data_IF_796808617687
#
_entry.id   IF_796808617687
#
_cell.length_a   1.000
_cell.length_b   1.000
_cell.length_c   1.000
_cell.angle_alpha   90.00
_cell.angle_beta   90.00
_cell.angle_gamma   90.00
#
_symmetry.space_group_name_H-M   'P 1'
#
loop_
_entity.id
_entity.type
_entity.pdbx_description
1 polymer ?
#
# COMPACT_ATOMS: atom_id res chain seq x y z
N UNK A 1 4.64 -13.78 12.80
CA UNK A 1 3.33 -12.41 11.65
C UNK A 1 3.85 -12.78 9.80
N UNK A 2 3.23 -12.79 9.23
CA UNK A 2 3.72 -12.41 7.53
C UNK A 2 3.01 -11.55 7.07
N UNK A 3 3.04 -10.60 5.99
CA UNK A 3 3.04 -9.98 5.11
C UNK A 3 3.51 -9.72 4.54
N UNK A 4 2.70 -9.21 3.15
CA UNK A 4 3.36 -8.93 1.47
C UNK A 4 2.97 -7.87 1.46
N UNK A 5 3.67 -6.17 0.84
CA UNK A 5 3.19 -5.57 0.47
C UNK A 5 3.65 -5.43 -1.03
N UNK A 6 2.90 -5.23 -1.87
CA UNK A 6 3.03 -5.44 -3.23
C UNK A 6 2.32 -3.70 -4.02
N UNK A 7 3.71 -3.17 -4.48
CA UNK A 7 3.42 -1.55 -5.11
C UNK A 7 3.33 -1.65 -6.60
N UNK A 8 2.66 -1.40 -7.37
CA UNK A 8 2.51 -1.20 -8.65
C UNK A 8 3.09 0.00 -9.08
N UNK A 9 3.77 0.08 -9.94
CA UNK A 9 5.12 1.40 -10.08
C UNK A 9 4.38 2.73 -11.05
N UNK A 10 3.62 2.03 -11.88
CA UNK A 10 2.73 2.25 -13.00
C UNK A 10 1.02 3.08 -12.84
N UNK A 11 1.43 3.07 -11.59
CA UNK A 11 -0.32 3.21 -11.36
C UNK A 11 -0.33 3.48 -9.40
N UNK A 12 -1.22 4.43 -9.23
CA UNK A 12 -1.39 4.36 -7.28
C UNK A 12 -2.18 3.32 -6.81
N UNK A 13 -1.55 2.26 -6.76
CA UNK A 13 -1.99 0.87 -6.31
C UNK A 13 -1.27 -0.13 -5.41
N UNK A 14 -1.40 -0.15 -4.18
CA UNK A 14 -1.22 -1.01 -3.09
C UNK A 14 -1.63 -2.28 -3.03
N UNK A 15 -1.44 -3.46 -2.86
CA UNK A 15 -1.71 -4.68 -2.40
C UNK A 15 -1.23 -5.05 -1.39
N UNK A 16 -1.85 -5.41 -0.44
CA UNK A 16 -1.13 -5.82 1.50
C UNK A 16 -2.25 -7.27 1.49
N UNK A 17 -1.12 -8.17 1.73
CA UNK A 17 -1.52 -9.39 2.14
C UNK A 17 -1.09 -9.53 3.88
N UNK A 18 -2.05 -9.89 4.79
CA UNK A 18 -1.91 -10.28 5.65
C UNK A 18 -2.02 -11.46 6.10
N UNK A 19 -1.64 -12.34 6.88
CA UNK A 19 -1.65 -13.81 7.19
C UNK A 19 -2.26 -13.38 8.62
N UNK A 20 -3.71 -14.51 8.57
CA UNK A 20 -4.27 -14.37 9.50
C UNK A 20 -4.84 -15.80 10.01
N UNK A 21 -5.18 -15.81 11.41
CA UNK A 21 -5.29 -17.54 11.41
C UNK A 21 -6.64 -18.25 10.34
N UNK A 22 -7.41 -17.44 10.07
CA UNK A 22 -8.45 -17.68 9.02
C UNK A 22 -7.97 -17.50 7.52
N UNK A 23 -6.83 -17.51 7.18
CA UNK A 23 -5.99 -17.41 5.95
C UNK A 23 -5.07 -15.86 5.35
N UNK A 24 -5.95 -15.92 4.33
CA UNK A 24 -4.83 -14.23 4.15
C UNK A 24 -6.06 -13.45 3.85
N UNK A 25 -6.06 -12.25 4.27
CA UNK A 25 -6.82 -11.16 4.41
C UNK A 25 -5.82 -10.15 3.28
N UNK A 26 -6.56 -9.69 1.91
CA UNK A 26 -6.08 -9.03 1.12
C UNK A 26 -6.72 -7.65 1.05
N UNK A 27 -6.38 -6.13 1.01
CA UNK A 27 -6.62 -5.17 0.82
C UNK A 27 -5.80 -4.39 -0.45
N UNK A 28 -6.85 -3.43 -1.08
CA UNK A 28 -6.24 -2.74 -2.12
C UNK A 28 -6.44 -1.34 -1.74
N UNK A 29 -5.48 -0.59 -1.74
CA UNK A 29 -5.04 0.25 -1.65
C UNK A 29 -5.11 1.79 -3.07
N UNK A 30 -5.84 1.79 -3.25
CA UNK A 30 -5.81 2.41 -5.29
C UNK A 30 -6.21 4.19 -5.06
N UNK A 31 -6.35 4.49 -4.17
CA UNK A 31 -6.23 6.36 -4.18
C UNK A 31 -5.06 6.59 -3.79
N UNK A 32 -4.36 7.77 -4.42
CA UNK A 32 -2.90 8.55 -3.65
C UNK A 32 -3.44 9.23 -2.99
N UNK A 33 -4.20 9.73 -2.43
CA UNK A 33 -4.79 10.52 -1.20
C UNK A 33 -4.89 9.52 0.04
N UNK A 34 -4.85 8.00 -0.48
CA UNK A 34 -5.35 7.11 0.72
C UNK A 34 -3.81 6.93 1.25
N UNK A 35 -4.19 6.07 2.26
CA UNK A 35 -2.86 5.45 3.06
C UNK A 35 -3.09 4.21 3.17
N UNK A 36 -1.56 3.49 3.13
CA UNK A 36 -1.24 2.19 3.38
C UNK A 36 -1.32 1.64 4.87
N UNK A 37 -1.94 0.98 5.45
CA UNK A 37 -2.04 0.91 6.87
C UNK A 37 -1.69 -0.31 7.16
N UNK A 38 -0.59 -0.24 8.54
CA UNK A 38 -0.02 -2.08 8.73
C UNK A 38 -0.01 -1.84 10.11
N UNK A 39 -0.99 -2.21 11.13
CA UNK A 39 -1.95 -2.75 12.03
C UNK A 39 -0.60 -2.96 12.91
N UNK A 40 0.18 -4.07 12.49
CA UNK A 40 1.12 -4.55 12.95
C UNK A 40 2.40 -4.28 14.02
N UNK A 41 2.60 -2.97 12.97
CA UNK A 41 3.51 -2.37 13.89
C UNK A 41 3.36 -0.87 13.78
N UNK A 42 2.04 -0.63 13.90
CA UNK A 42 1.24 0.57 14.04
C UNK A 42 1.88 1.86 12.90
N UNK A 43 2.18 1.41 11.82
CA UNK A 43 2.27 2.06 10.92
C UNK A 43 1.25 2.31 9.93
N UNK A 44 0.78 4.03 9.90
CA UNK A 44 0.38 4.25 8.61
C UNK A 44 1.37 5.08 7.52
N UNK A 45 1.16 4.79 6.36
CA UNK A 45 2.07 5.44 5.34
C UNK A 45 1.48 5.95 3.81
N UNK A 46 1.09 7.40 3.95
CA UNK A 46 0.58 8.18 2.83
C UNK A 46 1.20 7.46 1.67
N UNK A 47 0.14 7.18 0.51
CA UNK A 47 0.39 6.46 -0.48
C UNK A 47 1.38 7.31 -1.56
N UNK A 48 0.66 8.86 -1.60
CA UNK A 48 1.87 10.10 -1.77
C UNK A 48 3.43 10.25 -1.80
N UNK A 49 3.35 9.12 -0.02
CA UNK A 49 5.23 9.25 0.36
C UNK A 49 5.68 8.28 -0.23
N UNK A 50 4.87 7.09 -0.75
CA UNK A 50 5.49 5.88 -1.43
C UNK A 50 5.51 5.73 -3.00
N UNK A 51 5.10 6.96 -3.41
CA UNK A 51 4.86 7.03 -4.76
C UNK A 51 5.60 8.51 -4.93
N UNK A 52 6.62 9.17 -3.57
CA UNK A 52 6.98 10.37 -3.85
C UNK A 52 8.39 10.90 -4.69
N UNK A 53 8.79 9.37 -5.54
CA UNK A 53 10.02 9.51 -6.43
C UNK A 53 9.38 8.92 -7.70
N UNK A 54 8.11 9.06 -8.37
CA UNK A 54 7.50 7.64 -9.26
C UNK A 54 7.01 8.93 -9.84
N UNK A 55 7.67 9.23 -11.50
CA UNK A 55 7.49 10.20 -12.63
C UNK A 55 6.05 11.06 -12.93
N UNK A 56 5.16 9.62 -13.04
CA UNK A 56 3.86 10.02 -13.33
C UNK A 56 2.92 11.02 -12.23
N UNK A 57 3.37 10.84 -10.84
CA UNK A 57 3.04 11.39 -9.78
C UNK A 57 2.70 13.22 -10.15
N UNK A 58 3.75 13.54 -10.85
CA UNK A 58 3.87 14.71 -11.00
C UNK A 58 3.35 15.44 -12.13
N UNK A 59 3.00 14.48 -13.38
CA UNK A 59 2.73 14.39 -14.57
C UNK A 59 1.16 15.23 -14.86
N UNK A 60 1.08 16.35 -15.06
CA UNK A 60 0.02 17.33 -15.45
C UNK A 60 -1.09 16.54 -16.55
#
# INVERSE_FOLDING_TARGET
MQEYVLIHQDRPHVVHHRKQDSGWLLTDVTSIDASLVLDSCDVEIPLRQIYRQVDWLFAD
#
